data_IF_559119684203
#
_entry.id   IF_559119684203
#
_cell.length_a   1.000
_cell.length_b   1.000
_cell.length_c   1.000
_cell.angle_alpha   90.00
_cell.angle_beta   90.00
_cell.angle_gamma   90.00
#
_symmetry.space_group_name_H-M   'P 1'
#
loop_
_entity.id
_entity.type
_entity.pdbx_description
1 polymer ?
#
# COMPACT_ATOMS: atom_id res chain seq x y z
N UNK A 1 -17.92 32.56 3.93
CA UNK A 1 -16.40 32.19 4.13
C UNK A 1 -16.23 31.29 5.08
N UNK A 2 -15.60 29.94 4.63
CA UNK A 2 -14.79 29.58 3.87
C UNK A 2 -14.57 28.06 3.88
N UNK A 3 -15.22 26.90 3.06
CA UNK A 3 -14.77 25.60 2.78
C UNK A 3 -13.79 25.36 3.01
N UNK A 4 -13.22 24.21 3.65
CA UNK A 4 -11.84 23.90 3.67
C UNK A 4 -10.85 23.38 4.84
N UNK A 5 -10.76 22.20 5.51
CA UNK A 5 -10.17 20.61 4.65
C UNK A 5 -10.81 19.25 5.60
N UNK A 6 -11.20 18.54 5.14
CA UNK A 6 -11.29 17.43 5.52
C UNK A 6 -9.77 16.56 5.63
N UNK A 7 -9.18 16.92 6.67
CA UNK A 7 -7.39 16.40 6.27
C UNK A 7 -7.82 14.93 5.71
N UNK A 8 -8.17 14.39 4.99
CA UNK A 8 -8.43 13.16 4.51
C UNK A 8 -6.85 12.34 3.98
N UNK A 9 -6.05 12.11 4.91
CA UNK A 9 -4.95 11.30 4.90
C UNK A 9 -5.08 10.40 3.94
N UNK A 10 -5.37 10.50 2.74
CA UNK A 10 -5.34 9.51 2.19
C UNK A 10 -4.70 8.74 1.69
N UNK A 11 -3.35 8.27 1.64
CA UNK A 11 -1.77 7.78 1.76
C UNK A 11 -1.37 7.01 2.37
N UNK A 12 -1.75 6.67 3.36
CA UNK A 12 -1.33 6.13 4.87
C UNK A 12 -1.96 4.73 4.99
N UNK A 13 -2.63 3.72 4.06
CA UNK A 13 -3.76 2.58 4.69
C UNK A 13 -2.57 1.32 4.45
N UNK A 14 -2.30 0.66 5.71
CA UNK A 14 -1.92 -0.98 5.24
C UNK A 14 -2.11 -1.72 3.75
N UNK A 15 -1.59 -2.00 2.82
CA UNK A 15 -1.79 -2.20 1.85
C UNK A 15 -2.54 -3.69 2.12
N UNK A 16 -1.88 -4.81 3.46
CA UNK A 16 -2.26 -5.92 3.51
C UNK A 16 -3.65 -6.30 4.57
N UNK A 17 -3.76 -5.10 5.68
CA UNK A 17 -4.96 -5.10 6.31
C UNK A 17 -6.06 -4.01 5.97
N UNK A 18 -5.20 -3.01 5.32
CA UNK A 18 -6.39 -2.15 5.30
C UNK A 18 -6.28 -0.80 5.80
N UNK A 19 -5.68 -1.24 7.30
CA UNK A 19 -5.73 -0.59 8.33
C UNK A 19 -5.25 1.26 8.49
N UNK A 20 -5.72 2.17 8.75
CA UNK A 20 -5.20 3.28 8.71
C UNK A 20 -4.04 3.74 9.28
N UNK A 21 -2.75 3.63 8.96
CA UNK A 21 -1.58 4.38 9.50
C UNK A 21 -1.88 5.49 9.34
N UNK A 22 -1.54 6.52 11.12
CA UNK A 22 -0.60 8.02 10.72
C UNK A 22 0.46 8.30 10.23
N UNK A 23 1.49 7.44 10.12
CA UNK A 23 2.48 8.00 9.47
C UNK A 23 2.99 6.53 8.34
N UNK A 24 2.82 6.36 7.24
CA UNK A 24 3.66 5.03 6.28
C UNK A 24 5.22 5.30 6.49
N UNK A 25 5.77 5.30 7.83
CA UNK A 25 7.09 4.84 7.79
C UNK A 25 7.82 3.68 7.36
N UNK A 26 6.42 2.64 7.56
CA UNK A 26 6.76 1.36 7.00
C UNK A 26 5.99 0.80 5.68
N UNK A 27 7.14 0.69 4.89
CA UNK A 27 6.56 0.09 3.53
C UNK A 27 7.64 -1.26 3.32
N UNK A 28 6.69 -1.95 2.42
CA UNK A 28 7.71 -3.18 2.38
C UNK A 28 8.70 -2.99 1.44
N UNK A 29 9.85 -3.73 1.37
CA UNK A 29 10.91 -3.37 0.10
C UNK A 29 10.89 -3.60 -1.18
N UNK A 30 9.70 -4.80 -1.11
CA UNK A 30 9.50 -5.58 -2.74
C UNK A 30 8.49 -4.90 -3.11
N UNK A 31 7.46 -4.55 -2.82
CA UNK A 31 6.41 -3.57 -3.06
C UNK A 31 6.23 -2.00 -3.09
N UNK A 32 7.00 -1.74 -2.45
CA UNK A 32 7.08 -0.42 -1.94
C UNK A 32 5.89 0.08 -1.20
N UNK A 33 5.19 -0.93 -0.90
CA UNK A 33 3.37 -0.38 -0.58
C UNK A 33 3.91 0.01 1.15
N UNK A 34 3.21 0.70 1.54
CA UNK A 34 2.94 0.87 2.74
C UNK A 34 2.21 -0.54 3.58
N UNK A 35 2.95 -0.91 4.73
CA UNK A 35 2.17 -1.75 5.85
C UNK A 35 2.28 -1.63 7.06
N UNK A 36 1.40 -1.86 7.61
CA UNK A 36 1.74 -1.91 9.33
C UNK A 36 2.35 -2.64 10.26
N UNK A 37 2.81 -2.49 11.49
CA UNK A 37 3.85 -2.79 12.28
C UNK A 37 3.46 -4.55 12.54
N UNK A 38 1.84 -4.39 12.32
CA UNK A 38 1.52 -6.01 12.53
C UNK A 38 1.00 -6.70 11.79
N UNK A 39 1.55 -6.53 10.64
CA UNK A 39 1.67 -7.42 9.04
C UNK A 39 2.71 -6.80 8.30
N UNK A 40 3.80 -6.15 8.79
CA UNK A 40 5.40 -5.86 8.75
C UNK A 40 6.24 -7.34 8.78
N UNK A 41 6.38 -8.16 8.16
CA UNK A 41 7.06 -9.64 8.44
C UNK A 41 6.66 -10.67 8.34
N UNK A 42 5.75 -10.63 8.03
CA UNK A 42 4.23 -11.51 8.33
C UNK A 42 4.04 -12.28 7.25
N UNK A 43 3.53 -13.79 7.41
CA UNK A 43 2.93 -14.53 6.09
C UNK A 43 1.84 -13.99 5.18
N UNK A 44 1.11 -13.20 5.64
CA UNK A 44 0.11 -12.08 4.93
C UNK A 44 0.77 -11.12 3.92
N UNK A 45 1.83 -10.25 5.06
CA UNK A 45 2.45 -9.52 3.88
C UNK A 45 2.93 -10.15 2.89
N UNK A 46 4.19 -11.20 2.78
CA UNK A 46 4.58 -12.02 1.79
C UNK A 46 3.81 -12.80 1.02
N UNK A 47 2.38 -12.77 1.05
CA UNK A 47 1.73 -13.52 0.00
C UNK A 47 0.98 -12.45 -0.63
N UNK A 48 0.70 -11.21 -0.04
CA UNK A 48 0.36 -10.26 -0.39
C UNK A 48 1.53 -9.39 -1.55
N UNK A 49 2.39 -9.22 -1.32
CA UNK A 49 3.38 -8.81 -2.16
C UNK A 49 3.74 -9.62 -2.85
N UNK A 50 3.43 -10.96 -3.15
CA UNK A 50 3.94 -12.03 -4.39
C UNK A 50 2.81 -11.80 -5.45
N UNK A 51 1.56 -11.28 -4.72
CA UNK A 51 0.38 -11.03 -5.62
C UNK A 51 0.16 -10.07 -6.05
N UNK A 52 0.63 -9.30 -5.49
CA UNK A 52 0.56 -7.57 -5.73
C UNK A 52 2.30 -7.84 -7.02
N UNK A 53 3.48 -8.29 -6.83
CA UNK A 53 4.06 -8.25 -7.76
C UNK A 53 3.84 -9.13 -8.76
N UNK A 54 3.22 -10.00 -8.85
CA UNK A 54 2.31 -10.87 -9.93
C UNK A 54 1.72 -10.32 -11.08
N UNK A 55 0.49 -9.47 -10.30
CA UNK A 55 -0.35 -8.85 -10.68
C UNK A 55 0.45 -7.48 -11.38
N UNK A 56 1.61 -6.69 -10.61
CA UNK A 56 2.67 -5.53 -11.23
C UNK A 56 3.14 -6.14 -12.77
N UNK A 57 3.21 -7.38 -12.34
CA UNK A 57 4.32 -8.33 -13.91
C UNK A 57 3.45 -8.25 -14.93
N UNK A 58 1.98 -8.70 -14.82
CA UNK A 58 1.24 -9.18 -15.70
C UNK A 58 0.34 -7.57 -15.78
N UNK A 59 0.49 -6.80 -15.11
CA UNK A 59 0.07 -5.18 -15.39
C UNK A 59 0.77 -4.29 -16.12
N UNK A 60 2.41 -4.55 -16.11
CA UNK A 60 3.01 -3.94 -16.64
C UNK A 60 2.81 -4.48 -18.47
N UNK A 61 1.78 -4.88 -19.22
CA UNK A 61 1.28 -4.33 -20.12
C UNK A 61 0.66 -3.07 -20.08
N UNK A 62 1.54 -1.66 -19.77
CA UNK A 62 1.28 -0.40 -20.07
C UNK A 62 1.06 -0.37 -21.25
N UNK A 63 -0.47 -0.50 -21.78
CA UNK A 63 -0.63 -1.01 -23.03
C UNK A 63 -0.20 0.99 -23.87
N UNK A 64 1.14 0.73 -24.08
CA UNK A 64 1.12 2.55 -24.90
C UNK A 64 0.92 1.94 -26.39
N UNK A 65 -0.39 2.19 -26.82
CA UNK A 65 -0.76 2.82 -28.22
C UNK A 65 -1.60 3.89 -27.84
#
# INVERSE_FOLDING_TARGET
MTIRKEKSNFSTKCFVCDKKLEQAKLKNKVTNLPVCNQCKDTEEEKAKEKEVLDSLADGFVCGCI
#
